data_IF_510335307074
#
_entry.id   IF_510335307074
#
_cell.length_a   1.000
_cell.length_b   1.000
_cell.length_c   1.000
_cell.angle_alpha   90.00
_cell.angle_beta   90.00
_cell.angle_gamma   90.00
#
_symmetry.space_group_name_H-M   'P 1'
#
loop_
_entity.id
_entity.type
_entity.pdbx_description
1 polymer ?
#
# COMPACT_ATOMS: atom_id res chain seq x y z
N UNK A 1 -11.72 -3.70 6.09
CA UNK A 1 -12.13 -2.71 5.83
C UNK A 1 -13.57 -3.08 7.33
N UNK A 2 -14.38 -4.52 7.22
CA UNK A 2 -15.59 -4.65 7.30
C UNK A 2 -15.26 -5.28 8.79
N UNK A 3 -14.46 -5.69 9.53
CA UNK A 3 -14.25 -6.09 10.80
C UNK A 3 -13.82 -4.58 11.90
N UNK A 4 -12.82 -3.66 10.54
CA UNK A 4 -13.08 -2.20 11.06
C UNK A 4 -14.24 -1.47 11.09
N UNK A 5 -15.16 -1.21 10.68
CA UNK A 5 -16.29 -1.01 10.60
C UNK A 5 -17.22 -1.31 11.40
N UNK A 6 -17.41 -2.71 11.92
CA UNK A 6 -17.63 -3.38 12.73
C UNK A 6 -17.57 -2.97 14.25
N UNK A 7 -16.50 -2.68 14.51
CA UNK A 7 -15.66 -2.25 15.82
C UNK A 7 -15.92 -0.48 15.85
N UNK A 8 -15.67 0.35 14.98
CA UNK A 8 -15.45 1.50 14.94
C UNK A 8 -16.51 2.26 14.20
N UNK A 9 -17.67 2.70 14.97
CA UNK A 9 -18.61 3.33 14.59
C UNK A 9 -18.01 4.65 13.40
N UNK A 10 -16.88 5.04 13.76
CA UNK A 10 -16.39 6.49 13.18
C UNK A 10 -15.86 6.27 12.09
N UNK A 11 -15.74 4.85 11.52
CA UNK A 11 -14.93 4.37 10.66
C UNK A 11 -15.80 4.42 9.13
N UNK A 12 -15.30 5.46 8.45
CA UNK A 12 -16.00 5.06 7.13
C UNK A 12 -15.22 5.26 5.54
N UNK A 13 -16.23 4.39 4.29
CA UNK A 13 -15.41 4.64 3.45
C UNK A 13 -16.18 5.45 2.41
N UNK A 14 -15.43 5.69 1.42
CA UNK A 14 -16.22 6.36 0.58
C UNK A 14 -14.68 6.85 -1.09
N UNK A 15 -15.66 7.31 -1.78
CA UNK A 15 -14.77 7.53 -3.07
C UNK A 15 -16.20 7.59 -4.12
N UNK A 16 -15.44 7.11 -5.58
CA UNK A 16 -16.16 6.85 -6.48
C UNK A 16 -16.45 5.87 -6.56
N UNK A 17 -18.15 5.69 -6.79
CA UNK A 17 -18.58 4.38 -7.10
C UNK A 17 -18.20 3.43 -5.77
N UNK A 18 -18.04 3.98 -4.73
CA UNK A 18 -17.57 2.82 -3.81
C UNK A 18 -18.78 2.62 -3.07
N UNK A 19 -19.58 3.09 -3.22
CA UNK A 19 -20.75 3.07 -2.45
C UNK A 19 -21.79 2.16 -3.16
N UNK A 20 -23.39 1.74 -2.50
CA UNK A 20 -24.35 1.40 -3.26
C UNK A 20 -24.05 -0.35 -4.09
N UNK A 21 -24.85 -0.35 -4.72
CA UNK A 21 -24.70 -1.76 -5.76
C UNK A 21 -23.23 -1.51 -6.53
N UNK A 22 -22.66 -0.60 -6.90
CA UNK A 22 -21.34 -0.83 -7.38
C UNK A 22 -20.19 -1.18 -6.54
N UNK A 23 -19.95 -0.59 -5.55
CA UNK A 23 -18.99 -1.59 -4.78
C UNK A 23 -17.27 -1.62 -4.82
N UNK A 24 -17.47 -0.29 -5.45
CA UNK A 24 -15.80 -0.21 -6.09
C UNK A 24 -15.75 -0.43 -7.33
N UNK A 25 -14.88 -0.29 -8.26
CA UNK A 25 -14.38 -0.38 -9.16
C UNK A 25 -13.86 -1.99 -9.21
N UNK A 26 -13.41 -2.34 -8.27
CA UNK A 26 -12.57 -3.86 -8.19
C UNK A 26 -13.36 -5.02 -6.81
N UNK A 27 -14.48 -4.11 -6.82
CA UNK A 27 -15.74 -4.25 -5.83
C UNK A 27 -15.38 -5.14 -4.25
N UNK A 28 -14.34 -4.45 -3.90
CA UNK A 28 -13.70 -4.44 -2.70
C UNK A 28 -14.44 -4.08 -1.63
N UNK A 29 -15.85 -2.87 -1.94
CA UNK A 29 -16.76 -3.07 -1.01
C UNK A 29 -18.41 -3.41 -1.30
N UNK A 30 -18.42 -4.08 -2.44
CA UNK A 30 -19.54 -5.02 -3.03
C UNK A 30 -20.72 -5.05 -1.64
N UNK A 31 -20.60 -5.58 -0.35
CA UNK A 31 -21.48 -5.95 0.38
C UNK A 31 -21.28 -4.93 1.89
N UNK A 32 -20.36 -3.81 1.44
CA UNK A 32 -20.07 -2.90 2.38
C UNK A 32 -21.18 -2.23 2.60
N UNK A 33 -21.90 -1.50 1.70
CA UNK A 33 -23.12 -0.34 1.66
C UNK A 33 -24.04 -0.88 2.04
N UNK A 34 -24.66 -2.46 1.65
CA UNK A 34 -25.61 -3.25 2.67
C UNK A 34 -25.75 -3.49 3.37
N UNK A 35 -24.28 -3.54 4.22
CA UNK A 35 -24.34 -3.87 5.78
C UNK A 35 -24.05 -2.70 6.55
N UNK A 36 -23.48 -1.84 6.06
CA UNK A 36 -23.31 -0.22 6.86
C UNK A 36 -24.01 0.78 6.70
N UNK A 37 -25.48 1.00 5.70
CA UNK A 37 -25.92 2.02 5.01
C UNK A 37 -25.09 2.80 4.35
N UNK A 38 -25.77 3.66 3.34
CA UNK A 38 -25.03 4.77 2.44
C UNK A 38 -24.57 5.86 3.78
N UNK A 39 -25.04 6.34 5.05
CA UNK A 39 -24.10 7.48 5.73
C UNK A 39 -22.92 6.79 6.52
N UNK A 40 -22.21 5.79 5.77
CA UNK A 40 -21.02 5.11 6.17
C UNK A 40 -20.41 4.13 4.96
N UNK A 41 -20.80 4.49 3.77
CA UNK A 41 -20.27 3.80 2.96
C UNK A 41 -21.46 4.64 1.69
N UNK A 42 -20.57 5.21 0.92
CA UNK A 42 -21.45 6.30 0.36
C UNK A 42 -20.21 7.36 -0.80
N UNK A 43 -20.64 7.41 -2.01
CA UNK A 43 -19.97 7.87 -2.97
C UNK A 43 -19.88 9.64 -3.10
N UNK A 44 -18.65 9.37 -3.64
CA UNK A 44 -18.36 11.09 -4.21
C UNK A 44 -18.88 11.31 -5.20
N UNK A 45 -18.75 12.70 -5.86
CA UNK A 45 -18.78 13.10 -7.29
C UNK A 45 -17.04 12.93 -7.91
N UNK A 46 -16.84 12.39 -8.86
CA UNK A 46 -15.27 12.77 -9.53
C UNK A 46 -14.71 13.68 -9.24
N UNK A 47 -14.18 13.50 -8.01
CA UNK A 47 -13.29 14.58 -7.55
C UNK A 47 -12.63 14.41 -6.69
N UNK A 48 -11.23 14.13 -6.89
CA UNK A 48 -10.26 13.45 -6.03
C UNK A 48 -9.81 13.96 -5.22
N UNK A 49 -9.87 15.56 -5.35
CA UNK A 49 -9.32 17.04 -4.46
C UNK A 49 -10.97 16.74 -3.55
N UNK A 50 -11.46 16.34 -3.88
CA UNK A 50 -12.08 16.73 -2.62
C UNK A 50 -12.44 15.41 -1.88
N UNK A 51 -11.98 14.37 -2.25
CA UNK A 51 -11.97 12.99 -1.36
C UNK A 51 -10.78 12.91 -0.25
N UNK A 52 -9.63 13.35 -0.98
CA UNK A 52 -8.36 13.79 -0.37
C UNK A 52 -8.91 14.38 0.90
N UNK A 53 -9.32 15.83 0.42
CA UNK A 53 -9.22 16.96 1.29
C UNK A 53 -10.11 16.79 2.22
N UNK A 54 -11.29 16.35 2.24
CA UNK A 54 -12.44 16.38 3.03
C UNK A 54 -12.06 15.04 4.44
N UNK A 55 -11.46 14.43 4.13
CA UNK A 55 -10.76 13.39 5.15
C UNK A 55 -9.93 14.34 6.39
N UNK A 56 -9.11 15.64 6.26
CA UNK A 56 -8.82 16.49 6.91
C UNK A 56 -10.17 16.76 8.12
N UNK A 57 -10.94 17.40 7.60
CA UNK A 57 -12.35 17.94 7.89
C UNK A 57 -13.01 16.80 9.28
N UNK A 58 -12.72 15.20 8.04
CA UNK A 58 -13.61 14.63 8.84
C UNK A 58 -12.45 14.22 10.10
N UNK A 59 -11.52 14.07 10.17
CA UNK A 59 -10.42 13.65 11.11
C UNK A 59 -10.58 14.85 12.39
N UNK A 60 -11.41 16.10 11.94
CA UNK A 60 -11.08 17.32 13.06
C UNK A 60 -12.20 16.97 13.96
N UNK A 61 -13.49 16.30 13.43
CA UNK A 61 -14.27 15.66 14.21
C UNK A 61 -14.25 14.81 15.03
N UNK A 62 -13.28 13.92 14.66
CA UNK A 62 -13.16 12.41 15.12
C UNK A 62 -13.59 11.11 14.40
N UNK A 63 -13.71 11.30 13.42
CA UNK A 63 -14.08 10.50 11.86
C UNK A 63 -12.89 9.52 11.98
N UNK A 64 -13.14 8.77 11.49
CA UNK A 64 -11.83 7.78 10.63
C UNK A 64 -12.06 7.27 8.62
N UNK A 65 -12.07 8.35 8.11
CA UNK A 65 -12.12 7.86 6.67
C UNK A 65 -11.24 7.24 6.03
N UNK A 66 -11.90 6.26 5.54
CA UNK A 66 -11.09 5.45 4.95
C UNK A 66 -11.62 5.93 3.42
N UNK A 67 -10.81 6.08 2.29
CA UNK A 67 -11.03 6.72 1.11
C UNK A 67 -10.50 5.73 -0.14
N UNK A 68 -10.85 5.70 -1.05
CA UNK A 68 -10.54 5.02 -2.48
C UNK A 68 -10.30 6.01 -3.53
N UNK A 69 -9.32 6.34 -3.93
CA UNK A 69 -8.94 6.98 -5.52
C UNK A 69 -8.64 5.59 -6.48
N UNK A 70 -9.90 5.60 -7.46
CA UNK A 70 -10.28 4.50 -8.16
C UNK A 70 -8.89 3.89 -8.77
N UNK A 71 -7.88 4.97 -9.27
CA UNK A 71 -6.65 4.52 -10.06
C UNK A 71 -5.33 5.74 -9.29
N UNK A 72 -4.09 4.76 -9.75
CA UNK A 72 -2.71 6.41 -9.67
C UNK A 72 -2.84 7.16 -10.51
N UNK A 73 -3.57 6.85 -11.28
CA UNK A 73 -3.32 7.45 -12.70
C UNK A 73 -4.42 8.95 -12.24
N UNK A 74 -4.98 8.32 -11.69
CA UNK A 74 -6.18 9.72 -10.98
C UNK A 74 -5.60 10.42 -10.25
N UNK A 75 -4.88 10.38 -9.02
CA UNK A 75 -4.25 11.17 -7.50
C UNK A 75 -4.14 12.49 -8.17
N UNK A 76 -4.06 12.82 -9.25
CA UNK A 76 -3.14 14.36 -9.65
C UNK A 76 -4.19 15.62 -8.92
N UNK A 77 -5.26 15.99 -9.05
CA UNK A 77 -6.00 16.85 -8.85
C UNK A 77 -6.43 16.74 -6.98
N UNK A 78 -5.65 15.51 -6.78
CA UNK A 78 -5.88 15.18 -4.79
C UNK A 78 -4.48 15.38 -4.18
N UNK A 79 -3.50 15.40 -4.88
CA UNK A 79 -1.83 15.73 -4.96
C UNK A 79 -2.01 17.20 -3.95
N UNK A 80 -2.43 18.20 -4.34
CA UNK A 80 -2.88 19.20 -3.90
C UNK A 80 -3.06 19.18 -2.37
N UNK A 81 -4.08 18.70 -2.30
CA UNK A 81 -4.80 18.40 -0.54
C UNK A 81 -4.02 17.55 0.24
N UNK A 82 -3.34 16.49 -0.44
CA UNK A 82 -2.33 15.50 0.01
C UNK A 82 -1.01 16.41 0.66
N UNK A 83 -0.62 17.47 -0.35
CA UNK A 83 0.60 17.79 0.15
C UNK A 83 0.16 19.06 0.83
N UNK A 84 -0.64 20.30 0.74
CA UNK A 84 -1.03 20.95 1.64
C UNK A 84 -1.52 20.99 2.43
N UNK A 85 -2.85 19.94 2.68
CA UNK A 85 -3.44 20.15 4.10
C UNK A 85 -3.19 18.61 4.98
N UNK A 86 -3.39 17.53 4.70
CA UNK A 86 -3.62 16.12 5.09
C UNK A 86 -2.25 16.01 5.77
N UNK A 87 -1.15 16.25 4.61
CA UNK A 87 0.09 15.79 5.11
C UNK A 87 1.10 17.10 6.62
N UNK A 88 0.25 18.08 6.67
CA UNK A 88 0.88 19.34 7.29
C UNK A 88 0.11 19.91 8.51
N UNK A 89 -1.23 19.51 8.53
CA UNK A 89 -2.35 19.86 9.56
C UNK A 89 -1.64 19.20 10.66
N UNK A 90 -1.68 18.29 11.29
CA UNK A 90 -0.77 17.41 12.39
C UNK A 90 0.31 18.61 12.67
N UNK A 91 1.41 18.77 11.83
CA UNK A 91 2.47 19.21 12.55
C UNK A 91 2.39 20.80 12.87
N UNK A 92 1.61 21.53 11.79
CA UNK A 92 1.30 23.04 11.81
C UNK A 92 0.48 23.59 13.27
N UNK A 93 -0.74 22.35 13.77
CA UNK A 93 -1.10 22.54 14.79
C UNK A 93 -0.70 22.17 15.88
N UNK A 94 0.41 21.79 15.96
CA UNK A 94 1.53 21.43 17.09
C UNK A 94 0.82 20.34 17.75
N UNK A 95 0.76 18.95 17.26
CA UNK A 95 -0.02 17.94 17.65
C UNK A 95 -1.42 18.15 17.64
N UNK A 96 -2.47 19.37 17.99
CA UNK A 96 -3.59 19.29 18.50
C UNK A 96 -4.60 18.65 17.33
N UNK A 97 -4.24 18.70 15.89
CA UNK A 97 -5.37 18.00 14.53
C UNK A 97 -4.85 16.85 14.24
N UNK A 98 -4.94 15.65 14.79
CA UNK A 98 -4.57 14.24 13.61
C UNK A 98 -5.06 14.31 12.84
N UNK A 99 -4.88 13.79 11.28
CA UNK A 99 -5.52 13.16 10.50
C UNK A 99 -4.79 12.24 10.16
N UNK A 100 -6.03 10.82 11.05
CA UNK A 100 -6.19 9.61 11.05
C UNK A 100 -7.23 9.65 9.48
N UNK A 101 -6.52 9.12 8.60
CA UNK A 101 -7.25 8.54 7.70
C UNK A 101 -6.32 7.32 6.78
N UNK A 102 -6.89 6.78 6.18
CA UNK A 102 -6.77 5.34 5.33
C UNK A 102 -6.87 6.32 3.51
N UNK A 103 -5.92 6.05 2.71
CA UNK A 103 -6.21 6.70 1.30
C UNK A 103 -5.79 5.56 0.68
N UNK A 104 -6.76 4.61 0.17
CA UNK A 104 -6.46 3.24 -0.76
C UNK A 104 -6.30 4.30 -2.28
N UNK A 105 -5.37 3.39 -2.64
CA UNK A 105 -4.98 3.71 -4.24
C UNK A 105 -4.63 2.48 -5.20
N UNK A 106 -5.48 1.78 -6.24
CA UNK A 106 -5.08 0.56 -6.98
C UNK A 106 -3.76 1.44 -7.73
N UNK A 107 -2.94 0.68 -7.77
CA UNK A 107 -1.75 0.69 -8.86
C UNK A 107 -1.50 0.15 -9.99
N UNK A 108 -0.11 -0.15 -10.60
CA UNK A 108 0.70 -0.93 -11.42
C UNK A 108 -0.09 -1.05 -12.70
N UNK A 109 0.72 -1.70 -13.88
CA UNK A 109 0.60 -2.26 -15.30
C UNK A 109 -0.49 -3.51 -15.53
N UNK A 110 -0.59 -3.37 -14.69
CA UNK A 110 -1.79 -4.81 -14.86
C UNK A 110 -3.17 -4.72 -14.96
N UNK A 111 -3.74 -5.20 -15.64
CA UNK A 111 -4.84 -5.28 -15.95
C UNK A 111 -5.64 -4.61 -17.37
N UNK A 112 -5.05 -4.78 -18.33
CA UNK A 112 -4.64 -4.19 -19.59
C UNK A 112 -5.92 -2.96 -19.69
N UNK A 113 -5.36 -1.87 -18.59
CA UNK A 113 -6.36 -0.59 -18.29
C UNK A 113 -6.04 0.49 -19.43
N UNK A 114 -4.51 0.40 -20.23
CA UNK A 114 -3.62 1.08 -21.02
C UNK A 114 -3.60 2.47 -20.15
N UNK A 115 -3.17 3.57 -20.65
CA UNK A 115 -2.32 4.03 -20.50
C UNK A 115 -3.19 5.74 -19.32
N UNK A 116 -3.94 5.40 -18.82
CA UNK A 116 -4.87 5.74 -17.92
C UNK A 116 -4.95 4.95 -16.77
N UNK A 117 -4.83 4.33 -16.82
CA UNK A 117 -4.70 2.94 -15.75
C UNK A 117 -3.80 2.11 -15.60
N UNK A 118 -1.89 2.62 -15.58
CA UNK A 118 -1.05 1.90 -15.62
C UNK A 118 0.14 2.39 -14.70
N UNK A 119 -0.56 3.71 -13.91
CA UNK A 119 0.46 4.44 -13.20
C UNK A 119 1.17 3.53 -11.92
N UNK A 120 2.23 3.92 -11.92
CA UNK A 120 3.21 3.93 -10.24
C UNK A 120 3.30 5.38 -10.33
N UNK A 121 2.90 5.47 -8.85
CA UNK A 121 2.96 7.22 -7.93
C UNK A 121 3.96 6.45 -6.57
N UNK A 122 4.66 5.91 -6.59
CA UNK A 122 5.28 5.46 -5.35
C UNK A 122 6.84 6.79 -5.07
N UNK A 123 7.46 7.31 -6.11
CA UNK A 123 8.45 7.89 -5.97
C UNK A 123 7.71 9.42 -5.62
N UNK A 124 6.37 10.06 -6.33
CA UNK A 124 5.64 11.15 -6.15
C UNK A 124 5.41 11.46 -4.68
N UNK A 125 4.65 10.33 -4.19
CA UNK A 125 4.29 10.19 -2.80
C UNK A 125 5.23 10.27 -1.66
N UNK A 126 6.18 9.39 -1.74
CA UNK A 126 7.34 9.36 -1.22
C UNK A 126 8.65 10.65 -0.67
N UNK A 127 7.79 11.54 -1.75
CA UNK A 127 8.76 13.38 -1.46
C UNK A 127 7.86 13.53 -0.80
N UNK A 128 6.58 13.59 -0.46
CA UNK A 128 5.40 13.90 0.58
C UNK A 128 5.69 13.41 2.00
N UNK A 129 6.50 14.70 2.53
CA UNK A 129 6.59 14.67 4.43
C UNK A 129 5.59 14.49 5.03
N UNK A 130 5.22 13.64 6.35
CA UNK A 130 4.29 13.50 7.30
C UNK A 130 2.53 12.73 6.54
N UNK A 131 3.09 12.02 5.78
CA UNK A 131 2.29 11.03 5.26
C UNK A 131 2.87 9.10 5.34
N UNK A 132 2.57 8.17 5.61
CA UNK A 132 3.17 6.78 5.63
C UNK A 132 2.45 6.29 3.98
N UNK A 133 3.47 5.65 3.68
CA UNK A 133 3.04 5.39 2.36
C UNK A 133 3.14 3.22 2.35
N UNK A 134 2.52 2.75 2.07
CA UNK A 134 2.60 1.33 2.22
C UNK A 134 2.45 0.86 1.20
N UNK A 135 2.72 -0.07 0.67
CA UNK A 135 2.50 -1.55 -0.17
C UNK A 135 3.15 -2.69 -0.48
N UNK A 136 1.64 -3.50 0.26
CA UNK A 136 1.46 -5.20 0.81
C UNK A 136 1.63 -6.02 -0.38
N UNK A 137 2.25 -7.01 -0.65
CA UNK A 137 2.66 -8.10 -1.61
C UNK A 137 1.19 -9.10 -1.84
N UNK A 138 0.68 -9.22 -0.67
CA UNK A 138 0.17 -10.54 -0.56
C UNK A 138 -1.37 -9.67 0.60
N UNK A 139 -2.72 -11.02 0.79
CA UNK A 139 -3.85 -10.44 1.37
C UNK A 139 -3.71 -10.60 2.99
N UNK A 140 -2.58 -11.42 3.39
CA UNK A 140 -2.67 -11.29 4.55
C UNK A 140 -2.49 -10.00 4.94
N UNK A 141 -0.54 -9.33 4.65
CA UNK A 141 -0.26 -8.48 4.64
C UNK A 141 -1.22 -7.01 4.60
N UNK A 142 -1.64 -7.04 3.66
CA UNK A 142 -2.99 -6.23 3.26
C UNK A 142 -3.75 -5.78 4.72
N UNK A 143 -4.87 -6.84 4.76
CA UNK A 143 -5.21 -6.83 6.20
C UNK A 143 -4.79 -6.12 7.28
N UNK A 144 -3.50 -6.67 7.80
CA UNK A 144 -2.60 -6.41 9.16
C UNK A 144 -2.21 -4.81 8.68
N UNK A 145 -1.71 -4.40 7.58
CA UNK A 145 -1.17 -3.46 7.41
C UNK A 145 -2.84 -2.04 7.20
N UNK A 146 -3.67 -2.69 7.50
CA UNK A 146 -4.82 -1.59 6.99
C UNK A 146 -5.48 -1.24 7.86
N UNK A 147 -5.59 -2.50 9.21
CA UNK A 147 -5.37 -2.11 10.54
C UNK A 147 -4.64 -1.09 11.42
N UNK A 148 -3.41 -1.75 11.18
CA UNK A 148 -2.37 -0.57 11.49
C UNK A 148 -2.60 0.74 11.09
N UNK A 149 -2.69 1.14 9.79
CA UNK A 149 -2.93 1.99 9.29
C UNK A 149 -4.30 2.74 9.67
N UNK A 150 -5.17 2.32 9.91
CA UNK A 150 -6.78 2.44 10.80
C UNK A 150 -6.43 3.07 11.87
N UNK A 151 -5.16 2.57 12.79
CA UNK A 151 -5.20 3.18 14.16
C UNK A 151 -4.14 3.50 14.53
N UNK A 152 -3.06 4.76 13.18
CA UNK A 152 -2.56 5.24 13.04
C UNK A 152 -2.57 6.78 13.22
N UNK A 153 -2.39 7.82 13.57
CA UNK A 153 -2.66 8.81 14.52
C UNK A 153 -2.35 10.04 12.54
N UNK A 154 -1.12 9.49 12.62
CA UNK A 154 -1.12 9.94 10.65
C UNK A 154 -1.71 9.74 9.68
N UNK A 155 -1.85 10.03 8.34
CA UNK A 155 -2.17 9.48 7.32
C UNK A 155 -1.45 8.91 6.51
N UNK A 156 -2.49 7.49 6.25
CA UNK A 156 -1.53 6.10 5.39
C UNK A 156 -2.18 6.19 3.99
N UNK A 157 -1.58 6.31 3.52
CA UNK A 157 -1.60 5.54 1.67
C UNK A 157 -1.19 4.41 1.44
N UNK A 158 -2.28 3.51 0.95
CA UNK A 158 -2.21 2.26 0.88
C UNK A 158 -1.72 2.04 -0.87
N UNK A 159 -1.18 1.65 -1.27
CA UNK A 159 -0.67 1.53 -2.38
C UNK A 159 -1.08 0.02 -2.90
N UNK A 160 -2.20 -0.60 -3.64
CA UNK A 160 -2.79 -1.79 -4.14
C UNK A 160 -2.48 -2.29 -5.86
N UNK A 161 -1.20 -3.19 -5.77
CA UNK A 161 -1.06 -3.69 -6.95
C UNK A 161 -2.33 -4.17 -7.21
N UNK A 162 -2.90 -3.90 -9.12
CA UNK A 162 -4.44 -4.22 -9.34
C UNK A 162 -4.03 -5.97 -9.63
N UNK A 163 -2.81 -6.35 -10.44
CA UNK A 163 -2.87 -7.32 -10.74
C UNK A 163 -2.90 -8.52 -9.47
N UNK A 164 -2.50 -8.28 -8.26
CA UNK A 164 -2.85 -9.26 -7.14
C UNK A 164 -3.94 -9.13 -6.28
N UNK A 165 -4.90 -8.26 -6.73
CA UNK A 165 -6.17 -8.55 -6.53
C UNK A 165 -7.22 -10.19 -6.02
N UNK A 166 -6.67 -11.06 -7.10
CA UNK A 166 -7.26 -12.41 -7.23
C UNK A 166 -6.48 -13.48 -7.29
N UNK A 167 -5.52 -13.27 -7.93
CA UNK A 167 -3.97 -13.75 -7.65
C UNK A 167 -4.44 -14.66 -9.11
N UNK A 168 -4.77 -13.95 -10.35
CA UNK A 168 -5.10 -14.65 -11.53
C UNK A 168 -3.98 -14.95 -12.26
N UNK A 169 -2.98 -13.93 -12.12
CA UNK A 169 -1.75 -13.83 -13.06
C UNK A 169 -0.88 -14.92 -13.03
N UNK A 170 -0.33 -15.56 -14.14
CA UNK A 170 0.67 -16.64 -13.45
C UNK A 170 1.88 -16.37 -12.30
N UNK A 171 1.92 -17.03 -11.53
CA UNK A 171 2.72 -16.91 -10.65
C UNK A 171 2.70 -16.06 -9.46
N UNK A 172 1.46 -15.13 -9.30
CA UNK A 172 1.15 -14.23 -8.31
C UNK A 172 0.23 -15.13 -7.37
N UNK A 173 -0.14 -17.04 -7.54
CA UNK A 173 -0.79 -17.33 -6.66
C UNK A 173 -0.88 -17.32 -4.99
N UNK A 174 0.07 -17.15 -4.90
CA UNK A 174 0.50 -17.04 -3.49
C UNK A 174 0.06 -15.46 -2.89
N UNK A 175 -0.85 -14.34 -3.51
CA UNK A 175 -1.27 -13.59 -3.07
C UNK A 175 -2.32 -14.07 -2.14
N UNK A 176 -2.62 -15.12 -2.55
CA UNK A 176 -4.19 -15.46 -1.61
C UNK A 176 -3.22 -16.07 -0.62
N UNK A 177 -3.66 -16.04 0.74
CA UNK A 177 -3.41 -16.16 2.20
C UNK A 177 -4.58 -16.92 2.39
N UNK A 178 -4.06 -17.52 3.57
CA UNK A 178 -5.31 -18.24 4.67
C UNK A 178 -5.27 -16.51 5.64
N UNK A 179 -6.69 -16.34 5.65
CA UNK A 179 -7.26 -15.35 6.11
C UNK A 179 -6.86 -14.98 7.45
N UNK A 180 -5.63 -13.95 8.11
CA UNK A 180 -5.59 -14.02 9.69
C UNK A 180 -6.68 -13.65 10.72
N UNK A 181 -6.79 -14.10 11.60
CA UNK A 181 -7.40 -13.74 13.05
C UNK A 181 -7.68 -12.34 12.75
N UNK A 182 -9.17 -11.70 13.01
CA UNK A 182 -9.59 -10.49 13.48
C UNK A 182 -8.14 -9.82 14.21
N UNK A 183 -7.78 -10.11 15.36
CA UNK A 183 -7.23 -9.45 15.71
C UNK A 183 -5.41 -9.23 15.41
N UNK A 184 -5.20 -9.59 13.95
CA UNK A 184 -3.95 -9.45 13.56
C UNK A 184 -3.70 -7.93 12.75
N UNK A 185 -2.81 -7.67 13.45
CA UNK A 185 -2.11 -6.22 13.20
C UNK A 185 -0.68 -6.03 12.51
N UNK A 186 -0.35 -5.73 11.48
CA UNK A 186 1.05 -5.93 11.08
C UNK A 186 1.85 -4.62 11.27
N UNK A 187 2.39 -3.78 12.05
CA UNK A 187 3.09 -2.78 12.52
C UNK A 187 3.48 -1.64 10.93
N UNK A 188 3.71 -0.76 10.60
CA UNK A 188 4.24 0.25 9.14
C UNK A 188 5.51 0.14 9.64
N UNK A 189 6.28 0.22 8.45
CA UNK A 189 7.82 -0.15 8.60
C UNK A 189 8.62 -1.16 8.73
N UNK A 190 7.78 -2.82 8.81
CA UNK A 190 8.63 -3.50 8.61
C UNK A 190 9.10 -3.64 7.26
N UNK A 191 9.85 -4.23 6.86
CA UNK A 191 10.53 -5.51 5.83
C UNK A 191 9.98 -6.74 6.15
N UNK A 192 10.41 -7.54 5.35
CA UNK A 192 10.42 -9.02 5.12
C UNK A 192 11.11 -10.01 4.38
N UNK A 193 11.84 -10.53 4.56
CA UNK A 193 12.50 -12.18 3.84
C UNK A 193 11.26 -12.67 3.55
N UNK A 194 11.04 -13.06 2.56
CA UNK A 194 10.29 -13.75 1.74
C UNK A 194 10.54 -14.91 0.73
N UNK A 195 12.33 -14.89 0.58
CA UNK A 195 12.99 -16.33 0.23
C UNK A 195 14.62 -15.96 0.32
N UNK A 196 15.32 -16.79 1.16
CA UNK A 196 16.41 -16.37 1.47
C UNK A 196 17.34 -17.74 0.83
N UNK A 197 18.65 -16.96 0.75
CA UNK A 197 19.60 -18.18 0.18
C UNK A 197 20.56 -18.55 1.31
N UNK A 198 20.80 -20.22 0.66
CA UNK A 198 21.48 -20.68 1.80
C UNK A 198 22.84 -20.40 2.39
N UNK A 199 23.37 -20.57 3.43
CA UNK A 199 24.26 -20.54 4.17
C UNK A 199 25.65 -19.72 3.09
N UNK A 200 25.83 -21.76 2.77
CA UNK A 200 26.45 -21.95 2.17
C UNK A 200 26.96 -20.86 0.89
N UNK A 201 25.80 -20.38 -0.27
CA UNK A 201 25.52 -19.72 -1.25
C UNK A 201 26.25 -18.16 -0.89
N UNK A 202 26.01 -17.86 0.83
CA UNK A 202 26.75 -16.44 1.30
C UNK A 202 27.60 -16.36 1.56
N UNK A 203 28.30 -17.18 2.36
CA UNK A 203 29.72 -17.64 3.04
C UNK A 203 30.34 -17.76 1.41
N UNK A 204 29.93 -18.21 0.25
CA UNK A 204 31.21 -18.36 -0.71
C UNK A 204 30.96 -17.03 -2.00
N UNK A 205 30.04 -16.25 -1.45
CA UNK A 205 29.94 -15.03 -2.27
C UNK A 205 29.44 -15.04 -3.48
N UNK A 206 28.28 -16.03 -3.53
CA UNK A 206 27.50 -16.35 -4.85
C UNK A 206 26.12 -16.32 -4.54
N UNK A 207 25.68 -15.35 -3.48
CA UNK A 207 24.63 -14.51 -3.86
C UNK A 207 23.86 -13.40 -3.72
N UNK A 208 22.75 -13.10 -3.91
CA UNK A 208 22.24 -12.10 -4.63
C UNK A 208 21.13 -12.06 -3.80
N UNK A 209 20.78 -10.07 -3.14
CA UNK A 209 19.64 -9.49 -1.92
C UNK A 209 18.84 -9.23 -3.57
N UNK A 210 17.39 -9.60 -3.57
CA UNK A 210 16.67 -8.30 -4.52
C UNK A 210 15.59 -7.75 -3.33
N UNK A 211 16.14 -6.17 -3.12
CA UNK A 211 14.64 -5.56 -2.45
C UNK A 211 13.92 -5.05 -3.43
N UNK A 212 12.45 -5.48 -2.67
CA UNK A 212 11.40 -4.83 -3.87
C UNK A 212 9.82 -5.08 -2.59
N UNK A 213 9.07 -5.08 -3.98
CA UNK A 213 7.69 -4.34 -3.33
C UNK A 213 6.16 -5.13 -4.22
N UNK A 214 5.28 -5.05 -3.46
CA UNK A 214 4.04 -5.78 -4.44
C UNK A 214 4.68 -6.56 -5.38
N UNK A 215 4.10 -6.16 -6.50
CA UNK A 215 4.05 -7.32 -7.36
C UNK A 215 5.62 -7.61 -8.13
N UNK A 216 6.97 -7.21 -7.74
CA UNK A 216 8.14 -7.25 -8.17
C UNK A 216 8.57 -7.93 -7.39
N UNK A 217 7.66 -8.07 -5.91
CA UNK A 217 8.05 -10.10 -5.54
C UNK A 217 7.34 -11.25 -6.26
N UNK A 218 6.72 -11.17 -6.71
CA UNK A 218 6.06 -12.06 -7.83
C UNK A 218 7.00 -11.92 -9.12
N UNK A 219 7.79 -11.32 -9.26
CA UNK A 219 8.75 -11.39 -10.22
C UNK A 219 10.02 -11.90 -9.85
N UNK A 220 10.66 -11.45 -8.46
CA UNK A 220 11.86 -11.90 -8.04
C UNK A 220 11.58 -13.53 -8.11
N UNK A 221 10.67 -13.89 -7.40
CA UNK A 221 10.24 -15.12 -6.87
C UNK A 221 10.09 -15.97 -8.37
N UNK A 222 9.87 -15.32 -9.26
CA UNK A 222 9.66 -16.39 -10.70
C UNK A 222 11.18 -16.71 -11.15
N UNK A 223 11.90 -15.41 -10.89
CA UNK A 223 13.59 -15.15 -11.18
C UNK A 223 14.56 -16.16 -10.91
N UNK A 224 14.11 -16.25 -9.48
CA UNK A 224 15.06 -16.82 -8.23
C UNK A 224 15.06 -18.21 -9.00
N UNK A 225 13.90 -18.98 -9.83
CA UNK A 225 13.85 -20.23 -9.68
C UNK A 225 15.09 -20.99 -10.60
N UNK A 226 15.29 -20.12 -11.44
CA UNK A 226 16.55 -20.33 -11.96
C UNK A 226 17.92 -20.40 -11.35
N UNK A 227 18.13 -19.80 -9.72
CA UNK A 227 18.87 -19.79 -9.18
C UNK A 227 19.12 -20.72 -8.00
N UNK A 228 19.41 -21.59 -7.85
CA UNK A 228 19.56 -22.74 -6.87
C UNK A 228 20.09 -22.15 -4.97
N UNK A 229 19.03 -21.49 -4.66
CA UNK A 229 19.49 -20.88 -3.26
C UNK A 229 20.45 -19.68 -3.54
N UNK A 230 20.26 -18.98 -4.47
CA UNK A 230 21.15 -18.00 -4.40
C UNK A 230 20.98 -16.78 -4.11
N UNK A 231 19.24 -17.07 -3.88
CA UNK A 231 18.82 -15.32 -3.84
C UNK A 231 17.97 -15.21 -2.76
N UNK A 232 18.07 -14.24 -1.74
CA UNK A 232 17.39 -13.91 -0.83
C UNK A 232 16.24 -13.12 -1.66
N UNK A 233 15.11 -12.55 -0.96
CA UNK A 233 14.05 -11.42 -1.50
C UNK A 233 13.88 -11.02 -0.38
N UNK A 234 13.65 -9.75 -0.08
CA UNK A 234 13.29 -8.69 0.77
C UNK A 234 11.78 -7.63 0.01
N UNK A 235 10.32 -8.20 0.59
CA UNK A 235 9.59 -7.04 0.47
C UNK A 235 9.92 -6.44 1.51
N UNK A 236 9.49 -5.04 1.20
CA UNK A 236 9.83 -4.12 1.87
C UNK A 236 8.27 -3.44 2.94
N UNK A 237 7.29 -3.79 1.89
CA UNK A 237 6.02 -3.69 2.32
C UNK A 237 5.34 -2.23 2.81
N UNK A 238 6.48 -1.08 3.50
CA UNK A 238 6.52 0.29 4.01
C UNK A 238 7.66 0.74 2.96
N UNK A 239 6.88 1.89 2.46
CA UNK A 239 8.32 2.81 1.59
C UNK A 239 8.48 3.41 2.06
N UNK A 240 7.85 4.44 3.10
CA UNK A 240 7.82 4.97 4.44
C UNK A 240 6.73 4.97 5.06
N UNK A 241 7.29 4.74 6.51
CA UNK A 241 8.93 4.46 7.37
C UNK A 241 9.42 3.18 6.32
N UNK A 242 10.79 3.49 6.04
CA UNK A 242 11.13 2.15 5.80
C UNK A 242 11.98 1.26 7.14
N UNK A 243 12.20 0.12 6.65
CA UNK A 243 12.75 -0.53 7.37
C UNK A 243 14.48 -0.09 7.22
N UNK A 244 14.81 0.65 7.58
CA UNK A 244 16.40 0.77 7.01
C UNK A 244 17.21 -0.41 7.83
N UNK A 245 17.32 -0.74 8.95
CA UNK A 245 18.28 -1.52 9.52
C UNK A 245 18.02 -2.67 9.29
N UNK A 246 16.62 -3.24 9.03
CA UNK A 246 16.59 -4.65 8.46
C UNK A 246 17.17 -4.76 7.04
N UNK A 247 16.67 -3.76 6.20
CA UNK A 247 17.21 -4.03 4.70
C UNK A 247 18.62 -4.01 4.46
N UNK A 248 19.62 -2.91 5.91
CA UNK A 248 20.97 -2.99 5.43
C UNK A 248 22.02 -4.75 5.96
N UNK A 249 21.02 -4.99 7.11
CA UNK A 249 21.36 -5.84 7.71
C UNK A 249 21.20 -7.09 6.53
N UNK A 250 20.34 -7.33 6.19
CA UNK A 250 20.17 -8.19 4.86
C UNK A 250 21.07 -8.33 3.67
N UNK A 251 20.78 -6.95 3.07
CA UNK A 251 22.00 -6.80 1.55
C UNK A 251 23.45 -6.79 2.30
N UNK A 252 24.08 -6.44 3.43
CA UNK A 252 25.45 -6.93 3.70
C UNK A 252 25.94 -7.91 3.49
N UNK A 253 24.60 -8.98 3.54
CA UNK A 253 25.05 -10.11 3.47
C UNK A 253 25.53 -10.69 2.34
N UNK A 254 25.50 -9.86 1.22
CA UNK A 254 25.17 -10.47 0.19
C UNK A 254 26.23 -9.51 -1.20
N UNK A 255 26.81 -10.38 -2.04
CA UNK A 255 27.93 -9.53 -2.84
C UNK A 255 27.41 -8.65 -3.65
N UNK A 256 26.49 -8.59 -4.06
CA UNK A 256 25.29 -8.03 -4.84
C UNK A 256 23.74 -7.85 -4.14
N UNK A 257 23.53 -6.52 -4.79
CA UNK A 257 22.25 -6.00 -4.39
C UNK A 257 21.40 -5.30 -5.52
N UNK A 258 20.16 -5.85 -5.90
CA UNK A 258 19.42 -5.40 -7.23
C UNK A 258 17.70 -4.77 -6.40
N UNK A 259 17.60 -3.57 -6.33
CA UNK A 259 16.15 -2.69 -6.56
C UNK A 259 15.32 -3.52 -7.11
N UNK A 260 14.18 -3.58 -7.55
CA UNK A 260 13.52 -4.31 -8.56
C UNK A 260 12.06 -3.04 -7.81
N UNK A 261 11.68 -2.52 -9.22
CA UNK A 261 10.51 -2.07 -8.67
C UNK A 261 9.61 -2.02 -10.63
N UNK A 262 8.29 -1.53 -10.38
CA UNK A 262 7.98 -1.02 -11.73
C UNK A 262 7.71 0.16 -12.49
N UNK A 263 8.17 0.85 -11.64
CA UNK A 263 8.39 2.33 -11.81
C UNK A 263 9.42 2.46 -13.06
N UNK A 264 9.01 3.57 -13.89
CA UNK A 264 10.58 4.05 -14.74
C UNK A 264 11.47 4.38 -14.32
N UNK A 265 12.80 3.90 -14.24
CA UNK A 265 13.80 3.99 -13.84
C UNK A 265 14.49 5.22 -13.69
N UNK A 266 13.89 6.03 -14.21
CA UNK A 266 14.38 7.56 -13.91
C UNK A 266 13.80 8.27 -12.85
N UNK A 267 14.12 8.65 -11.68
CA UNK A 267 12.91 9.22 -10.58
C UNK A 267 12.75 8.29 -9.69
N UNK A 268 12.84 7.15 -9.93
CA UNK A 268 11.77 6.32 -9.19
C UNK A 268 12.42 6.27 -7.59
N UNK A 269 11.27 5.75 -6.88
CA UNK A 269 11.41 5.23 -5.28
C UNK A 269 13.03 4.32 -5.29
N UNK A 270 13.33 3.49 -5.98
CA UNK A 270 14.00 2.49 -6.34
C UNK A 270 15.53 2.80 -6.50
N UNK A 271 15.55 4.21 -7.01
CA UNK A 271 17.06 5.14 -6.81
C UNK A 271 17.59 5.55 -5.72
N UNK A 272 16.18 6.04 -4.65
CA UNK A 272 16.48 6.17 -3.58
C UNK A 272 17.03 5.46 -2.27
N UNK A 273 16.72 4.49 -2.90
CA UNK A 273 17.42 2.81 -2.07
C UNK A 273 18.65 2.58 -1.96
#
# INVERSE_FOLDING_TARGET
IKELMQDHLECLLYGQDVGKRLGGVFREAATLGETFGDERVFNTPIQEAFIIGSTVGMSAVGLKPIVEIQFADYIWPGLNQLFTEVSRSYYLSNGKWPVSCVIRVPTGAYGSGGPYHSSSVESILTNIHGIKIVYPSNAADLKGIMKAAFYDPNPVVILEHKGLYWGKLKGTEETKTIEPSQDYVLPLGKAKSVLLASKEKIEQGKSLCIVTYGMGVYWAKQAAKKFNNQIDILDLRSLYPLDEKYIYEKVKLHSNCIVLSEEPKQNSFAQSL
#
